data_IF_799991532646
#
_entry.id   IF_799991532646
#
_cell.length_a   1.000
_cell.length_b   1.000
_cell.length_c   1.000
_cell.angle_alpha   90.00
_cell.angle_beta   90.00
_cell.angle_gamma   90.00
#
_symmetry.space_group_name_H-M   'P 1'
#
loop_
_entity.id
_entity.type
_entity.pdbx_description
1 polymer ?
#
# COMPACT_ATOMS: atom_id res chain seq x y z
N UNK A 1 -14.66 27.97 13.62
CA UNK A 1 -14.88 26.79 13.58
C UNK A 1 -15.61 25.43 13.06
N UNK A 2 -16.66 25.85 12.52
CA UNK A 2 -17.19 24.55 11.75
C UNK A 2 -16.94 24.04 10.24
N UNK A 3 -15.80 25.12 9.89
CA UNK A 3 -15.05 24.90 8.20
C UNK A 3 -13.83 23.85 8.64
N UNK A 4 -12.87 24.06 9.57
CA UNK A 4 -11.92 23.23 10.05
C UNK A 4 -12.58 22.04 10.39
N UNK A 5 -13.71 21.69 11.47
CA UNK A 5 -14.12 20.48 11.60
C UNK A 5 -14.61 19.82 10.46
N UNK A 6 -15.21 19.89 9.39
CA UNK A 6 -15.59 19.64 8.06
C UNK A 6 -14.52 18.87 7.38
N UNK A 7 -13.78 20.14 7.52
CA UNK A 7 -11.96 19.55 6.52
C UNK A 7 -11.40 18.73 7.18
N UNK A 8 -11.33 18.46 8.32
CA UNK A 8 -10.81 16.84 9.04
C UNK A 8 -11.68 15.97 9.06
N UNK A 9 -12.75 15.63 8.68
CA UNK A 9 -13.55 14.80 9.00
C UNK A 9 -13.24 14.28 7.64
N UNK A 10 -13.39 15.16 6.44
CA UNK A 10 -12.73 15.03 5.18
C UNK A 10 -11.69 14.26 4.97
N UNK A 11 -10.72 15.00 5.66
CA UNK A 11 -9.19 14.21 5.70
C UNK A 11 -9.07 12.70 6.39
N UNK A 12 -10.05 12.46 7.29
CA UNK A 12 -10.14 11.03 7.96
C UNK A 12 -10.44 10.46 7.31
N UNK A 13 -11.71 10.79 6.30
CA UNK A 13 -12.04 9.79 5.16
C UNK A 13 -11.42 9.35 4.13
N UNK A 14 -10.53 10.24 3.63
CA UNK A 14 -9.52 10.00 2.68
C UNK A 14 -8.67 8.81 3.33
N UNK A 15 -8.03 9.06 4.01
CA UNK A 15 -7.32 8.36 5.05
C UNK A 15 -7.49 7.02 5.18
N UNK A 16 -9.51 6.75 5.72
CA UNK A 16 -10.22 5.66 5.40
C UNK A 16 -10.01 4.61 4.35
N UNK A 17 -10.07 5.99 3.30
CA UNK A 17 -10.32 5.11 1.72
C UNK A 17 -8.86 4.32 1.18
N UNK A 18 -8.11 5.24 1.17
CA UNK A 18 -6.77 4.98 0.88
C UNK A 18 -6.55 3.90 1.76
N UNK A 19 -6.43 3.59 2.89
CA UNK A 19 -6.12 2.18 3.83
C UNK A 19 -7.14 0.99 3.07
N UNK A 20 -8.15 1.66 2.87
CA UNK A 20 -9.30 0.29 2.48
C UNK A 20 -8.62 -0.22 1.12
N UNK A 21 -7.93 0.72 0.17
CA UNK A 21 -7.66 0.10 -1.09
C UNK A 21 -6.29 -0.77 -1.33
N UNK A 22 -5.34 -0.24 0.13
CA UNK A 22 -4.59 -1.19 0.56
C UNK A 22 -4.82 -2.55 0.74
N UNK A 23 -5.89 -2.62 1.87
CA UNK A 23 -6.40 -3.96 1.97
C UNK A 23 -6.86 -4.70 1.48
N UNK A 24 -8.04 -4.28 0.33
CA UNK A 24 -8.10 -5.02 -1.05
C UNK A 24 -7.22 -5.23 -1.48
N UNK A 25 -6.27 -4.63 -2.18
CA UNK A 25 -5.37 -5.33 -2.88
C UNK A 25 -4.22 -6.34 -2.14
N UNK A 26 -4.19 -6.17 -0.75
CA UNK A 26 -3.29 -7.34 0.08
C UNK A 26 -4.35 -8.61 -0.34
N UNK A 27 -5.48 -8.26 -0.10
CA UNK A 27 -6.30 -9.58 0.02
C UNK A 27 -6.48 -10.26 -1.16
N UNK A 28 -6.59 -9.41 -2.03
CA UNK A 28 -6.62 -9.87 -3.85
C UNK A 28 -5.54 -10.10 -4.32
N UNK A 29 -4.05 -9.79 -4.12
CA UNK A 29 -2.94 -10.41 -3.85
C UNK A 29 -2.80 -12.09 -3.55
N UNK A 30 -3.36 -12.04 -2.20
CA UNK A 30 -3.45 -13.50 -1.54
C UNK A 30 -4.05 -14.20 -2.02
N UNK A 31 -5.19 -13.89 -2.93
CA UNK A 31 -6.26 -14.83 -3.78
C UNK A 31 -5.91 -15.23 -5.27
N UNK A 32 -4.82 -14.15 -5.33
CA UNK A 32 -4.42 -14.58 -6.92
C UNK A 32 -3.02 -15.68 -6.75
N UNK A 33 -2.16 -15.98 -5.37
CA UNK A 33 -1.60 -16.55 -5.11
C UNK A 33 -2.16 -18.16 -4.93
N UNK A 34 -3.22 -17.91 -4.02
CA UNK A 34 -3.88 -19.13 -3.21
C UNK A 34 -4.79 -19.95 -5.09
N UNK A 35 -5.07 -19.16 -5.58
CA UNK A 35 -5.77 -19.49 -7.21
C UNK A 35 -4.37 -20.43 -7.71
N UNK A 36 -3.36 -19.93 -7.85
CA UNK A 36 -1.97 -20.73 -8.63
C UNK A 36 -1.49 -21.98 -7.53
N UNK A 37 -1.82 -21.99 -6.58
CA UNK A 37 -1.44 -22.96 -5.83
C UNK A 37 -2.36 -23.66 -5.49
N UNK A 38 -3.81 -23.58 -5.14
CA UNK A 38 -4.62 -24.75 -5.55
C UNK A 38 -4.38 -25.59 -6.65
N UNK A 39 -4.30 -24.77 -7.74
CA UNK A 39 -3.50 -25.32 -9.33
C UNK A 39 -3.11 -26.15 -9.33
N UNK A 40 -1.94 -26.04 -8.98
CA UNK A 40 -0.12 -27.11 -8.87
C UNK A 40 -0.96 -28.25 -7.81
N UNK A 41 -1.44 -28.21 -6.61
CA UNK A 41 -1.61 -28.76 -6.05
C UNK A 41 -2.63 -30.06 -5.94
N UNK A 42 -3.62 -29.54 -6.82
CA UNK A 42 -4.49 -30.36 -7.65
C UNK A 42 -4.23 -30.87 -8.78
N UNK A 43 -2.57 -30.70 -9.43
CA UNK A 43 -2.31 -31.46 -10.49
C UNK A 43 -2.84 -30.91 -11.68
N UNK A 44 -3.73 -30.09 -12.06
CA UNK A 44 -4.55 -29.52 -12.65
C UNK A 44 -3.52 -28.18 -14.04
N UNK A 45 -4.04 -28.62 -15.22
CA UNK A 45 -3.26 -27.93 -15.96
C UNK A 45 -3.81 -26.19 -16.21
N UNK A 46 -2.13 -25.60 -16.62
CA UNK A 46 -2.00 -24.22 -16.33
C UNK A 46 -3.59 -23.06 -16.96
N UNK A 47 -4.24 -24.17 -17.81
CA UNK A 47 -5.17 -23.23 -18.24
C UNK A 47 -6.75 -23.38 -17.75
N UNK A 48 -6.80 -24.15 -16.44
CA UNK A 48 -7.79 -24.38 -15.56
C UNK A 48 -7.60 -23.20 -14.90
N UNK A 49 -8.65 -22.67 -14.57
CA UNK A 49 -9.42 -21.47 -13.83
C UNK A 49 -8.38 -20.43 -14.37
N UNK A 50 -7.57 -20.38 -15.78
CA UNK A 50 -7.25 -18.95 -16.71
C UNK A 50 -7.48 -17.35 -16.30
N UNK A 51 -9.30 -18.04 -16.77
CA UNK A 51 -10.46 -16.78 -16.84
C UNK A 51 -10.11 -16.41 -15.48
N UNK A 52 -10.09 -16.72 -14.55
CA UNK A 52 -10.31 -16.41 -13.02
C UNK A 52 -8.90 -15.32 -12.47
N UNK A 53 -7.47 -16.25 -12.94
CA UNK A 53 -7.04 -15.83 -12.59
C UNK A 53 -6.59 -14.10 -13.49
N UNK A 54 -6.95 -14.10 -14.67
CA UNK A 54 -6.96 -12.97 -15.31
C UNK A 54 -7.81 -11.75 -14.58
N UNK A 55 -9.17 -12.26 -14.65
CA UNK A 55 -10.02 -11.40 -14.06
C UNK A 55 -9.41 -10.60 -12.86
N UNK A 56 -8.88 -11.38 -12.14
CA UNK A 56 -7.90 -11.13 -10.30
C UNK A 56 -6.81 -10.46 -10.27
N UNK A 57 -5.89 -10.43 -11.79
CA UNK A 57 -4.82 -9.66 -12.01
C UNK A 57 -5.34 -8.31 -12.72
N UNK A 58 -6.47 -8.29 -13.46
CA UNK A 58 -6.96 -7.30 -13.78
C UNK A 58 -7.84 -5.99 -12.63
N UNK A 59 -8.35 -6.72 -11.91
CA UNK A 59 -9.06 -6.14 -10.21
C UNK A 59 -7.50 -5.44 -9.56
N UNK A 60 -6.76 -6.00 -9.47
CA UNK A 60 -5.21 -6.39 -8.86
C UNK A 60 -4.91 -4.68 -9.45
N UNK A 61 -4.98 -4.60 -10.88
CA UNK A 61 -4.62 -2.94 -11.70
C UNK A 61 -5.61 -2.06 -11.69
N UNK A 62 -6.52 -2.56 -11.25
CA UNK A 62 -8.01 -1.17 -10.87
C UNK A 62 -7.71 -0.57 -9.37
N UNK A 63 -7.28 -1.96 -8.57
CA UNK A 63 -7.06 -0.98 -7.31
C UNK A 63 -5.99 -0.18 -7.59
N UNK A 64 -4.98 -0.17 -7.88
CA UNK A 64 -3.51 0.02 -7.84
C UNK A 64 -3.88 1.52 -8.81
N UNK A 65 -4.18 1.11 -9.75
CA UNK A 65 -5.27 2.67 -10.18
C UNK A 65 -5.93 3.54 -8.97
N UNK A 66 -6.74 3.02 -8.80
CA UNK A 66 -7.76 3.88 -7.79
C UNK A 66 -7.11 4.72 -6.50
N UNK A 67 -5.85 3.76 -6.03
CA UNK A 67 -4.95 4.02 -5.38
C UNK A 67 -3.99 5.74 -5.43
N UNK A 68 -3.63 5.27 -6.93
CA UNK A 68 -3.40 6.54 -7.87
C UNK A 68 -4.06 7.93 -7.91
N UNK A 69 -5.67 7.75 -8.27
CA UNK A 69 -6.55 8.85 -7.95
C UNK A 69 -6.68 9.37 -6.36
N UNK A 70 -6.26 8.47 -5.83
CA UNK A 70 -6.67 8.60 -4.29
C UNK A 70 -5.71 9.63 -3.94
N UNK A 71 -4.46 9.34 -4.09
CA UNK A 71 -2.86 10.17 -3.48
C UNK A 71 -2.97 11.33 -4.17
N UNK A 72 -3.62 11.70 -5.53
CA UNK A 72 -3.87 12.96 -6.21
C UNK A 72 -4.71 14.17 -5.66
N UNK A 73 -5.83 12.97 -5.54
CA UNK A 73 -7.08 13.42 -4.89
C UNK A 73 -6.44 14.37 -3.36
N UNK A 74 -5.78 13.80 -2.74
CA UNK A 74 -5.09 14.27 -1.54
C UNK A 74 -4.78 15.41 -2.01
N UNK A 75 -3.59 14.92 -2.86
CA UNK A 75 -2.71 16.64 -3.61
C UNK A 75 -3.50 17.68 -3.55
N UNK A 76 -4.31 17.72 -4.45
CA UNK A 76 -5.53 18.52 -4.77
C UNK A 76 -6.05 19.33 -4.07
N UNK A 77 -6.78 18.55 -2.56
CA UNK A 77 -7.42 18.93 -1.16
C UNK A 77 -6.13 19.80 -0.33
N UNK A 78 -5.27 20.00 -0.47
CA UNK A 78 -4.55 20.88 -0.29
C UNK A 78 -4.38 22.10 -0.72
N UNK A 79 -4.61 22.19 -1.92
CA UNK A 79 -4.99 23.50 -2.59
C UNK A 79 -6.73 23.89 -2.13
N UNK A 80 -6.83 23.20 -2.33
CA UNK A 80 -8.90 23.37 -1.60
C UNK A 80 -8.57 24.15 0.12
N UNK A 81 -7.41 23.92 0.58
CA UNK A 81 -7.46 23.85 2.45
C UNK A 81 -7.23 25.09 2.27
N UNK A 82 -6.19 25.67 1.51
CA UNK A 82 -5.51 27.04 1.27
C UNK A 82 -6.69 28.08 0.56
N UNK A 83 -7.55 27.55 -0.33
CA UNK A 83 -8.79 28.37 -0.65
C UNK A 83 -9.48 28.65 0.19
N UNK A 84 -9.89 27.83 1.48
CA UNK A 84 -10.98 28.15 2.25
C UNK A 84 -10.20 28.84 3.48
N UNK A 85 -8.98 29.40 3.49
CA UNK A 85 -8.63 29.79 4.39
C UNK A 85 -8.11 29.22 5.83
N UNK A 86 -7.56 27.31 5.41
CA UNK A 86 -7.49 26.84 6.31
C UNK A 86 -5.37 26.33 6.27
N UNK A 87 -4.93 27.50 5.23
CA UNK A 87 -3.29 27.22 5.03
C UNK A 87 -2.72 27.07 6.33
N UNK A 88 -2.60 27.89 7.18
CA UNK A 88 -2.06 27.88 8.90
C UNK A 88 -2.24 26.33 9.61
N UNK A 89 -3.72 25.47 9.28
CA UNK A 89 -4.05 24.30 10.17
C UNK A 89 -3.23 23.31 9.20
N UNK A 90 -2.45 22.52 9.80
CA UNK A 90 -2.00 20.71 10.31
C UNK A 90 -2.81 20.03 9.95
N UNK A 91 -3.31 19.30 8.75
CA UNK A 91 -4.54 18.10 8.82
C UNK A 91 -3.19 17.26 9.02
N UNK A 92 -3.56 16.14 9.85
CA UNK A 92 -2.69 14.80 9.94
C UNK A 92 -2.21 14.40 8.52
N UNK A 93 -0.98 13.31 8.58
CA UNK A 93 -0.59 12.86 7.54
C UNK A 93 0.85 12.85 8.09
N UNK A 94 1.33 11.34 6.94
CA UNK A 94 2.61 10.66 7.20
C UNK A 94 3.55 11.66 6.29
N UNK A 95 4.62 12.08 6.74
CA UNK A 95 5.26 13.28 5.87
C UNK A 95 5.95 12.65 4.22
N UNK A 96 4.79 12.88 3.63
CA UNK A 96 5.20 12.57 2.36
C UNK A 96 7.18 12.85 1.85
N UNK A 97 7.62 12.47 1.79
CA UNK A 97 9.30 12.52 1.04
C UNK A 97 8.61 13.33 0.29
N UNK A 98 9.62 14.50 -0.12
CA UNK A 98 9.73 15.07 -0.86
C UNK A 98 10.24 14.62 -2.38
N UNK A 99 9.61 14.94 -3.54
CA UNK A 99 10.24 14.50 -4.93
C UNK A 99 10.98 13.72 -5.24
N UNK A 100 12.46 14.98 -4.82
CA UNK A 100 13.72 14.86 -4.74
C UNK A 100 14.27 14.86 -3.19
N UNK A 101 13.65 14.36 -2.13
CA UNK A 101 14.20 14.22 -0.64
C UNK A 101 14.77 12.93 -0.69
N UNK A 102 15.36 12.81 0.19
CA UNK A 102 16.25 11.37 0.35
C UNK A 102 15.01 10.45 1.12
N UNK A 103 15.16 9.06 0.43
CA UNK A 103 13.37 8.24 0.64
C UNK A 103 13.08 8.31 2.19
N UNK A 104 12.21 8.23 2.52
CA UNK A 104 12.08 8.57 3.99
C UNK A 104 12.40 6.76 4.70
N UNK A 105 13.47 7.01 5.65
CA UNK A 105 14.08 5.68 5.96
C UNK A 105 13.08 5.14 7.07
N UNK A 106 12.87 4.46 6.31
CA UNK A 106 11.44 3.31 6.81
C UNK A 106 12.40 2.84 7.58
N UNK A 107 11.66 2.59 9.36
CA UNK A 107 11.96 1.93 10.50
C UNK A 107 12.45 0.63 10.22
N UNK A 108 12.17 0.37 8.95
CA UNK A 108 12.37 -1.34 8.82
C UNK A 108 13.95 -1.24 8.33
N UNK A 109 15.00 -0.47 7.97
CA UNK A 109 16.31 -0.47 7.75
C UNK A 109 17.03 -0.50 9.03
N UNK A 110 16.87 -0.48 10.05
CA UNK A 110 17.20 -0.89 11.82
C UNK A 110 17.02 -1.94 11.91
N UNK A 111 15.93 -3.06 11.52
CA UNK A 111 15.46 -4.31 11.65
C UNK A 111 16.24 -5.30 10.72
N UNK A 112 16.19 -4.87 9.56
CA UNK A 112 17.13 -5.75 8.48
C UNK A 112 18.51 -5.71 8.44
N UNK A 113 19.82 -5.40 9.45
CA UNK A 113 21.10 -5.04 9.09
C UNK A 113 21.27 -6.07 10.05
N UNK A 114 20.60 -6.55 11.26
CA UNK A 114 21.14 -7.60 12.52
C UNK A 114 20.83 -8.70 12.16
N UNK A 115 19.34 -8.91 11.47
CA UNK A 115 18.87 -10.63 11.02
C UNK A 115 19.90 -11.20 9.94
N UNK A 116 19.95 -10.28 8.69
CA UNK A 116 20.57 -11.16 7.85
C UNK A 116 22.37 -11.48 8.02
N UNK A 117 23.31 -10.99 8.74
CA UNK A 117 24.16 -11.28 9.44
C UNK A 117 24.41 -12.51 10.52
N UNK A 118 23.77 -12.98 11.14
CA UNK A 118 23.30 -14.24 12.03
C UNK A 118 22.86 -14.74 11.58
N UNK A 119 21.65 -14.86 10.64
CA UNK A 119 21.48 -16.12 9.54
C UNK A 119 22.42 -16.45 8.61
N UNK A 120 23.24 -15.76 8.01
CA UNK A 120 24.61 -16.21 7.39
C UNK A 120 25.56 -16.93 8.25
N UNK A 121 26.07 -16.25 9.41
CA UNK A 121 26.71 -17.38 10.53
C UNK A 121 26.20 -18.84 11.13
N UNK A 122 24.58 -18.31 11.13
CA UNK A 122 23.75 -19.99 11.67
C UNK A 122 24.00 -20.76 10.33
N UNK A 123 24.12 -20.35 9.11
CA UNK A 123 23.92 -21.30 7.74
C UNK A 123 25.37 -22.10 7.80
N UNK A 124 26.71 -21.51 7.82
CA UNK A 124 27.74 -21.90 8.07
C UNK A 124 28.44 -23.37 9.04
N UNK A 125 27.54 -22.87 10.44
CA UNK A 125 28.16 -23.56 11.70
C UNK A 125 27.09 -24.91 11.46
N UNK A 126 26.25 -25.14 10.28
CA UNK A 126 25.67 -26.50 10.65
C UNK A 126 26.08 -27.10 9.18
N UNK A 127 27.24 -27.23 8.21
CA UNK A 127 27.93 -27.61 7.18
C UNK A 127 29.36 -27.80 7.56
N UNK A 128 29.95 -28.05 8.96
CA UNK A 128 31.28 -28.55 9.08
C UNK A 128 30.90 -29.91 10.33
#
# INVERSE_FOLDING_TARGET
MKTKIVALKVADQLFAAELAIDRALSETARLTSMLSDARVEAGLSAVVGQSVMDRTCASIVMLANGRRELVEAHGALTIVKDQIGLRTVSIGGMVKPEENGPPPAGQLAGQMSGDLTERRAARLRRVV
#
